data_IF_907848345735
#
_entry.id   IF_907848345735
#
_cell.length_a   1.000
_cell.length_b   1.000
_cell.length_c   1.000
_cell.angle_alpha   90.00
_cell.angle_beta   90.00
_cell.angle_gamma   90.00
#
_symmetry.space_group_name_H-M   'P 1'
#
loop_
_entity.id
_entity.type
_entity.pdbx_description
1 polymer ?
#
# COMPACT_ATOMS: atom_id res chain seq x y z
N UNK A 1 7.92 -18.52 2.68
CA UNK A 1 7.63 -17.41 3.33
C UNK A 1 8.38 -17.78 4.51
N UNK A 2 8.53 -18.68 5.19
CA UNK A 2 8.89 -19.12 6.11
C UNK A 2 10.56 -19.34 6.63
N UNK A 3 11.33 -19.34 5.95
CA UNK A 3 12.53 -19.57 5.89
C UNK A 3 13.15 -18.05 5.89
N UNK A 4 12.33 -16.68 5.23
CA UNK A 4 12.52 -15.41 5.28
C UNK A 4 12.11 -14.60 6.41
N UNK A 5 10.87 -15.38 7.33
CA UNK A 5 10.32 -15.06 8.48
C UNK A 5 11.55 -15.24 9.26
N UNK A 6 12.68 -15.82 9.22
CA UNK A 6 13.89 -15.71 10.24
C UNK A 6 14.59 -14.63 10.16
N UNK A 7 14.80 -14.24 9.28
CA UNK A 7 15.57 -12.95 8.65
C UNK A 7 14.74 -11.52 9.17
N UNK A 8 13.32 -11.85 8.76
CA UNK A 8 12.41 -10.92 8.82
C UNK A 8 10.99 -10.89 9.71
N UNK A 9 10.98 -10.11 10.56
CA UNK A 9 9.81 -10.61 11.49
C UNK A 9 8.21 -10.19 10.80
N UNK A 10 8.54 -9.25 10.36
CA UNK A 10 7.34 -8.98 9.47
C UNK A 10 6.98 -9.89 8.71
N UNK A 11 7.99 -10.67 7.95
CA UNK A 11 7.17 -11.84 7.29
C UNK A 11 6.74 -13.37 8.23
N UNK A 12 6.83 -12.98 9.69
CA UNK A 12 6.36 -13.95 10.63
C UNK A 12 5.24 -13.50 11.39
N UNK A 13 4.20 -12.33 11.01
CA UNK A 13 3.17 -11.78 11.61
C UNK A 13 2.30 -12.71 11.45
N UNK A 14 1.74 -13.57 12.13
CA UNK A 14 0.38 -14.16 12.00
C UNK A 14 -0.80 -13.43 11.58
N UNK A 15 -1.77 -14.08 10.85
CA UNK A 15 -2.78 -13.63 10.22
C UNK A 15 -3.90 -13.07 11.71
N UNK A 16 -3.93 -11.62 11.49
CA UNK A 16 -5.35 -11.21 12.26
C UNK A 16 -7.02 -11.61 11.91
N UNK A 17 -7.93 -10.87 12.66
CA UNK A 17 -9.18 -11.07 12.40
C UNK A 17 -9.88 -11.25 10.96
N UNK A 18 -10.31 -11.67 9.81
CA UNK A 18 -10.95 -11.54 8.83
C UNK A 18 -9.33 -12.07 7.53
N UNK A 19 -8.78 -12.58 8.15
CA UNK A 19 -7.38 -13.02 7.52
C UNK A 19 -6.64 -12.03 7.30
N UNK A 20 -6.58 -10.79 8.09
CA UNK A 20 -5.40 -9.91 7.88
C UNK A 20 -4.10 -9.87 8.00
N UNK A 21 -3.18 -9.65 6.96
CA UNK A 21 -1.98 -10.54 6.82
C UNK A 21 -0.87 -8.87 7.53
N UNK A 22 -1.60 -8.31 7.73
CA UNK A 22 -0.53 -6.92 8.97
C UNK A 22 -0.99 -7.67 10.05
N UNK A 23 -1.42 -8.60 10.54
CA UNK A 23 -1.92 -8.96 11.90
C UNK A 23 -3.39 -8.71 12.61
N UNK A 24 -3.37 -8.59 13.60
CA UNK A 24 -4.81 -8.39 14.36
C UNK A 24 -4.30 -6.45 14.61
N UNK A 25 -5.71 -5.91 14.21
CA UNK A 25 -5.79 -4.59 14.17
C UNK A 25 -7.64 -4.42 14.49
N UNK A 26 -7.99 -3.64 15.20
CA UNK A 26 -8.87 -3.17 15.91
C UNK A 26 -9.63 -1.98 15.80
N UNK A 27 -10.99 -1.16 15.68
CA UNK A 27 -11.19 -0.32 15.48
C UNK A 27 -10.74 0.41 17.35
N UNK A 28 -10.70 1.31 17.35
CA UNK A 28 -10.76 2.22 18.81
C UNK A 28 -12.18 2.69 18.69
N UNK A 29 -12.30 3.17 20.69
CA UNK A 29 -13.76 4.12 20.24
C UNK A 29 -13.85 5.34 19.67
N UNK A 30 -12.29 5.65 19.12
CA UNK A 30 -12.38 7.22 18.57
C UNK A 30 -12.16 6.85 17.03
N UNK A 31 -12.16 5.45 16.59
CA UNK A 31 -12.11 5.22 15.16
C UNK A 31 -13.64 5.85 14.30
N UNK A 32 -13.27 6.59 13.43
CA UNK A 32 -13.99 7.36 12.25
C UNK A 32 -14.55 6.03 11.06
N UNK A 33 -13.84 4.97 11.35
CA UNK A 33 -14.59 3.60 10.21
C UNK A 33 -14.55 2.99 11.24
N UNK A 34 -15.52 1.73 10.27
CA UNK A 34 -15.19 0.03 10.29
C UNK A 34 -14.53 -0.22 9.04
N UNK A 35 -14.08 -1.29 9.21
CA UNK A 35 -13.64 -2.16 7.80
C UNK A 35 -14.53 -3.75 8.25
N UNK A 36 -14.52 -4.54 6.96
CA UNK A 36 -15.11 -5.55 6.86
C UNK A 36 -14.48 -5.81 5.60
N UNK A 37 -14.21 -7.10 5.06
CA UNK A 37 -13.87 -7.98 4.19
C UNK A 37 -14.24 -9.40 4.00
N UNK A 38 -14.79 -9.54 2.81
CA UNK A 38 -14.50 -10.77 2.53
C UNK A 38 -13.78 -11.54 1.21
N UNK A 39 -13.43 -12.86 1.32
CA UNK A 39 -12.66 -13.67 0.20
C UNK A 39 -13.48 -14.81 0.26
N UNK A 40 -13.29 -15.07 -1.12
CA UNK A 40 -13.60 -16.06 -1.70
C UNK A 40 -12.61 -16.82 -2.82
N UNK A 41 -12.11 -18.40 -2.71
CA UNK A 41 -11.00 -18.78 -3.17
C UNK A 41 -11.80 -19.02 -4.70
N UNK A 42 -13.17 -19.32 -4.86
CA UNK A 42 -14.08 -19.95 -5.81
C UNK A 42 -13.16 -20.89 -6.35
N UNK A 43 -13.51 -21.88 -5.37
CA UNK A 43 -13.23 -23.42 -5.56
C UNK A 43 -13.08 -24.28 -6.97
N UNK A 44 -14.40 -23.24 -7.37
CA UNK A 44 -14.72 -24.40 -8.92
C UNK A 44 -13.75 -23.79 -9.87
N UNK A 45 -13.56 -22.28 -10.00
CA UNK A 45 -12.80 -21.64 -11.02
C UNK A 45 -11.09 -21.88 -10.68
N UNK A 46 -10.88 -21.76 -9.78
CA UNK A 46 -9.28 -21.58 -9.08
C UNK A 46 -8.97 -22.34 -7.88
N UNK A 47 -7.29 -22.95 -8.61
CA UNK A 47 -6.97 -24.22 -7.34
C UNK A 47 -6.28 -23.63 -6.07
N UNK A 48 -5.90 -22.44 -6.86
CA UNK A 48 -4.98 -21.28 -5.13
C UNK A 48 -5.64 -19.98 -4.98
N UNK A 49 -5.64 -20.17 -3.39
CA UNK A 49 -5.96 -18.34 -3.15
C UNK A 49 -4.42 -17.20 -3.17
N UNK A 50 -4.96 -16.73 -4.45
CA UNK A 50 -3.31 -16.02 -4.31
C UNK A 50 -3.71 -14.59 -4.07
N UNK A 51 -5.06 -14.11 -4.12
CA UNK A 51 -5.49 -12.94 -3.32
C UNK A 51 -4.77 -12.73 -2.13
N UNK A 52 -4.72 -11.53 -1.12
CA UNK A 52 -4.24 -11.05 0.11
C UNK A 52 -4.80 -10.02 -0.03
N UNK A 53 -5.16 -9.52 1.42
CA UNK A 53 -4.62 -8.01 2.26
C UNK A 53 -4.34 -7.97 3.22
N UNK A 54 -4.45 -6.24 3.31
CA UNK A 54 -3.89 -6.05 4.89
C UNK A 54 -5.12 -4.48 5.11
N UNK A 55 -5.24 -4.85 6.82
CA UNK A 55 -5.60 -3.20 6.91
C UNK A 55 -5.32 -2.65 8.59
N UNK A 56 -5.34 -1.51 8.94
CA UNK A 56 -4.98 -1.15 9.97
C UNK A 56 -5.65 0.28 10.43
N UNK A 57 -6.21 0.16 11.80
CA UNK A 57 -7.02 1.18 12.31
C UNK A 57 -6.66 2.58 12.66
N UNK A 58 -5.27 1.97 13.22
CA UNK A 58 -4.35 3.01 13.67
C UNK A 58 -2.54 2.83 13.37
N UNK A 59 -2.97 3.56 12.22
CA UNK A 59 -1.78 3.67 11.29
C UNK A 59 -1.04 4.82 11.69
N UNK A 60 0.40 4.75 11.98
CA UNK A 60 1.02 5.48 11.67
C UNK A 60 0.69 6.78 12.99
N UNK A 61 1.37 5.89 14.45
CA UNK A 61 1.18 6.53 15.91
C UNK A 61 2.39 8.03 16.13
N UNK A 62 2.63 8.41 14.88
CA UNK A 62 3.20 9.56 15.11
C UNK A 62 2.98 11.17 15.20
N UNK A 63 2.93 11.79 15.69
CA UNK A 63 2.71 13.26 15.64
C UNK A 63 2.78 13.80 14.37
N UNK A 64 2.03 14.59 13.97
CA UNK A 64 2.22 15.38 12.58
C UNK A 64 3.57 15.83 12.54
N UNK A 65 3.86 16.37 11.02
CA UNK A 65 5.67 16.64 10.91
C UNK A 65 5.91 18.00 12.29
N UNK A 66 6.32 17.92 13.15
CA UNK A 66 7.32 18.68 13.77
C UNK A 66 8.45 19.43 13.32
N UNK A 67 7.71 20.42 12.57
CA UNK A 67 8.69 21.24 11.79
C UNK A 67 10.11 22.08 13.18
N UNK A 68 11.08 22.00 13.60
CA UNK A 68 12.13 22.17 14.50
C UNK A 68 11.84 23.94 15.35
N UNK A 69 10.76 23.80 16.22
CA UNK A 69 11.57 25.23 16.96
C UNK A 69 12.58 24.87 17.59
N UNK A 70 13.33 26.40 17.04
CA UNK A 70 14.19 27.02 17.75
C UNK A 70 15.24 26.73 18.99
N UNK A 71 13.75 26.31 19.86
CA UNK A 71 13.78 26.56 21.40
C UNK A 71 14.57 25.47 22.07
N UNK A 72 15.38 23.85 20.81
CA UNK A 72 16.00 22.70 21.61
C UNK A 72 17.72 22.94 21.76
N UNK A 73 17.94 23.77 21.50
CA UNK A 73 19.15 24.08 21.51
C UNK A 73 20.09 25.15 22.69
N UNK A 74 19.58 24.41 23.87
CA UNK A 74 20.72 24.90 25.12
C UNK A 74 19.62 23.67 26.15
N UNK A 75 20.12 22.68 26.07
CA UNK A 75 21.00 21.33 27.45
C UNK A 75 21.82 20.62 27.11
N UNK A 76 23.18 20.98 27.03
CA UNK A 76 24.27 19.86 27.21
C UNK A 76 23.98 19.63 28.51
N UNK A 77 24.24 18.52 28.90
CA UNK A 77 25.15 17.85 29.66
C UNK A 77 25.43 16.45 29.50
N UNK A 78 25.86 15.72 28.75
CA UNK A 78 27.21 14.98 29.36
C UNK A 78 27.08 13.73 30.50
N UNK A 79 27.95 13.17 29.77
CA UNK A 79 28.74 11.77 29.99
C UNK A 79 27.90 10.33 31.04
N UNK A 80 28.20 9.03 29.78
CA UNK A 80 28.40 7.93 30.05
C UNK A 80 27.45 7.51 30.76
N UNK A 81 26.87 6.15 30.65
CA UNK A 81 26.70 5.28 31.00
C UNK A 81 26.15 3.53 30.05
N UNK A 82 27.27 2.71 29.88
CA UNK A 82 27.43 1.41 29.31
C UNK A 82 27.25 0.47 30.30
N UNK A 83 26.36 -0.02 30.25
CA UNK A 83 26.32 -0.97 31.35
C UNK A 83 25.05 -1.85 31.54
N UNK A 84 24.88 -3.09 31.06
CA UNK A 84 23.88 -4.13 31.24
C UNK A 84 23.35 -4.28 32.56
N UNK A 85 21.86 -4.70 32.77
CA UNK A 85 21.29 -5.69 33.62
C UNK A 85 19.66 -5.18 33.13
N UNK A 86 19.07 -6.29 32.76
CA UNK A 86 17.90 -7.08 33.54
C UNK A 86 17.29 -6.96 34.71
N UNK A 87 16.12 -5.97 34.63
CA UNK A 87 15.19 -5.89 35.68
C UNK A 87 14.25 -5.80 35.27
N UNK A 88 13.36 -6.92 34.87
CA UNK A 88 11.47 -6.84 34.59
C UNK A 88 11.09 -5.63 35.15
N UNK A 89 10.35 -4.84 34.42
CA UNK A 89 9.03 -3.83 34.80
C UNK A 89 8.00 -4.95 34.41
N UNK A 90 7.12 -5.36 35.45
CA UNK A 90 6.29 -5.44 35.49
C UNK A 90 4.92 -4.12 34.73
N UNK A 91 4.07 -5.01 34.20
CA UNK A 91 2.56 -4.46 33.57
C UNK A 91 2.77 -2.86 33.46
N UNK A 92 3.50 -2.15 32.58
CA UNK A 92 3.66 -1.25 31.72
C UNK A 92 2.82 -1.35 30.60
N UNK A 93 1.54 -1.35 30.90
CA UNK A 93 1.25 -0.91 29.18
C UNK A 93 1.38 -0.17 28.35
N UNK A 94 2.17 -0.55 27.13
CA UNK A 94 2.67 0.43 25.75
C UNK A 94 1.76 1.05 25.58
N UNK A 95 2.18 2.33 26.04
CA UNK A 95 0.57 3.28 25.24
C UNK A 95 0.81 3.29 23.73
N UNK A 96 0.13 2.88 23.07
CA UNK A 96 -0.07 3.35 21.26
C UNK A 96 -0.73 5.18 21.21
N UNK A 97 -0.25 5.49 20.48
CA UNK A 97 -1.04 6.57 20.18
C UNK A 97 -1.77 6.43 19.61
N UNK A 98 -3.34 6.99 19.64
CA UNK A 98 -4.44 7.09 18.76
C UNK A 98 -4.71 8.06 17.80
N UNK A 99 -4.28 7.50 16.74
CA UNK A 99 -4.50 8.80 15.39
C UNK A 99 -5.49 9.04 14.84
N UNK A 100 -6.39 7.92 14.54
CA UNK A 100 -7.64 7.56 13.93
C UNK A 100 -7.39 7.54 12.55
N UNK A 101 -5.82 7.13 11.95
CA UNK A 101 -5.59 7.07 11.09
C UNK A 101 -5.59 5.40 10.15
N UNK A 102 -6.18 5.16 8.95
CA UNK A 102 -6.15 4.08 8.38
C UNK A 102 -5.53 3.57 7.22
N UNK A 103 -5.16 2.18 7.13
CA UNK A 103 -4.28 1.64 5.95
C UNK A 103 -5.26 0.42 5.22
N UNK A 104 -5.28 0.62 3.98
CA UNK A 104 -6.00 -0.48 3.55
C UNK A 104 -5.48 -1.11 1.96
N UNK A 105 -5.38 -2.28 1.93
CA UNK A 105 -4.48 -2.88 0.81
C UNK A 105 -5.16 -4.21 0.40
N UNK A 106 -5.38 -4.17 -1.16
CA UNK A 106 -5.95 -5.57 -1.50
C UNK A 106 -4.52 -6.04 -2.44
N UNK A 107 -3.99 -7.72 -2.15
CA UNK A 107 -2.74 -7.71 -3.63
C UNK A 107 -3.99 -8.87 -4.10
N UNK A 108 -3.71 -9.39 -5.61
CA UNK A 108 -4.41 -10.06 -6.18
C UNK A 108 -2.72 -10.77 -7.04
N UNK A 109 -2.66 -11.70 -7.18
CA UNK A 109 -1.62 -12.37 -6.76
C UNK A 109 -1.68 -12.97 -8.41
N UNK A 110 -0.61 -13.18 -9.16
CA UNK A 110 -0.91 -13.78 -10.16
C UNK A 110 0.90 -14.91 -10.35
N UNK A 111 0.63 -16.75 -10.84
CA UNK A 111 1.76 -17.33 -10.93
C UNK A 111 2.46 -17.16 -9.59
N UNK A 112 1.62 -17.62 -8.40
CA UNK A 112 1.81 -18.08 -7.34
C UNK A 112 1.32 -17.08 -5.93
N UNK A 113 1.50 -17.74 -4.78
CA UNK A 113 0.80 -16.39 -3.50
C UNK A 113 2.17 -15.33 -3.30
N UNK A 114 3.24 -15.52 -3.45
CA UNK A 114 4.15 -15.52 -2.63
C UNK A 114 4.55 -13.78 -2.59
N UNK A 115 4.29 -13.32 -3.41
CA UNK A 115 4.42 -11.53 -4.17
C UNK A 115 3.26 -11.46 -3.32
N UNK A 116 1.91 -11.25 -3.79
CA UNK A 116 1.29 -11.19 -3.02
C UNK A 116 1.09 -11.22 -1.28
N UNK A 117 1.47 -12.14 -0.43
CA UNK A 117 1.72 -12.25 0.78
C UNK A 117 2.93 -11.76 1.31
N UNK A 118 3.71 -11.56 0.64
CA UNK A 118 5.01 -10.59 0.97
C UNK A 118 4.08 -9.32 1.04
N UNK A 119 4.07 -8.78 -0.09
CA UNK A 119 3.28 -7.37 0.12
C UNK A 119 2.40 -7.26 1.02
N UNK A 120 1.46 -8.45 1.53
CA UNK A 120 0.39 -8.08 1.93
C UNK A 120 1.26 -7.98 4.14
N UNK A 121 1.95 -8.53 4.18
CA UNK A 121 3.12 -8.27 5.47
C UNK A 121 3.84 -7.21 5.29
N UNK A 122 4.65 -6.76 4.34
CA UNK A 122 5.68 -5.71 3.88
C UNK A 122 5.05 -4.28 3.76
N UNK A 123 4.07 -4.24 2.89
CA UNK A 123 4.27 -2.80 1.99
C UNK A 123 3.99 -1.94 3.28
N UNK A 124 3.03 -2.14 4.06
CA UNK A 124 2.56 -1.17 5.28
C UNK A 124 3.53 -0.82 5.92
N UNK A 125 4.71 -2.00 6.26
CA UNK A 125 5.46 -1.56 7.30
C UNK A 125 6.91 -0.66 6.73
N UNK A 126 7.14 -0.76 4.45
CA UNK A 126 7.70 -0.04 4.39
C UNK A 126 7.25 1.45 4.28
N UNK A 127 5.78 1.81 4.17
CA UNK A 127 5.39 2.89 3.84
C UNK A 127 5.58 3.75 5.49
N UNK A 128 5.43 3.23 6.28
CA UNK A 128 5.44 3.83 7.79
C UNK A 128 6.64 3.91 7.97
N UNK A 129 7.86 3.18 7.77
CA UNK A 129 9.19 3.54 7.81
C UNK A 129 9.70 5.05 7.12
N UNK A 130 9.06 4.85 5.89
CA UNK A 130 8.91 6.28 5.02
C UNK A 130 8.93 7.27 5.51
N UNK A 131 7.31 7.16 5.68
CA UNK A 131 6.67 8.35 6.83
C UNK A 131 7.18 8.82 7.60
N UNK A 132 7.67 8.03 8.81
CA UNK A 132 8.65 8.60 10.26
C UNK A 132 10.01 8.90 9.38
N UNK A 133 10.49 8.50 8.37
CA UNK A 133 12.11 9.36 8.11
C UNK A 133 11.56 10.20 7.34
N UNK A 134 10.89 10.83 6.48
CA UNK A 134 10.03 11.90 5.69
C UNK A 134 9.09 12.32 5.95
N UNK A 135 8.77 13.10 7.16
CA UNK A 135 7.66 13.27 7.16
C UNK A 135 6.88 14.36 6.44
N UNK A 136 7.95 15.39 5.93
CA UNK A 136 7.69 16.56 5.31
C UNK A 136 7.43 16.08 3.93
N UNK A 137 7.35 15.34 3.43
CA UNK A 137 7.71 14.11 1.96
C UNK A 137 5.98 14.40 1.67
N UNK A 138 5.61 14.43 0.44
CA UNK A 138 4.13 14.36 -0.10
C UNK A 138 3.83 13.14 0.38
N UNK A 139 2.52 12.08 0.64
CA UNK A 139 2.02 11.26 1.04
C UNK A 139 2.30 10.24 -1.04
N UNK A 140 1.87 11.04 -1.85
CA UNK A 140 1.66 10.28 -3.08
C UNK A 140 3.23 9.85 -3.39
N UNK A 141 4.33 11.15 -3.56
CA UNK A 141 5.49 10.59 -3.37
C UNK A 141 6.39 9.42 -2.62
N UNK A 142 5.65 9.57 -1.34
CA UNK A 142 5.94 8.21 -0.31
C UNK A 142 5.50 7.04 -0.70
N UNK A 143 3.96 7.19 -1.09
CA UNK A 143 3.40 5.82 -1.93
C UNK A 143 4.37 5.35 -3.31
N UNK A 144 4.40 6.37 -4.05
CA UNK A 144 5.64 5.83 -4.78
C UNK A 144 7.08 5.31 -4.71
N UNK A 145 7.37 5.58 -3.53
CA UNK A 145 8.55 5.04 -3.05
C UNK A 145 8.61 4.05 -2.58
N UNK A 146 7.33 3.65 -2.09
CA UNK A 146 7.01 2.69 -1.03
C UNK A 146 6.65 1.40 -2.04
N UNK A 147 6.02 1.86 -3.48
CA UNK A 147 5.75 0.64 -4.36
C UNK A 147 7.53 0.07 -5.04
N UNK A 148 7.98 1.19 -5.31
CA UNK A 148 9.42 1.15 -6.21
C UNK A 148 10.31 0.17 -5.03
N UNK A 149 10.26 0.94 -3.54
CA UNK A 149 10.96 -0.27 -2.56
C UNK A 149 10.61 -1.55 -2.47
N UNK A 150 9.28 -1.95 -2.11
CA UNK A 150 8.70 -3.00 -2.27
C UNK A 150 9.40 -3.90 -3.89
N UNK A 151 9.18 -3.37 -5.33
CA UNK A 151 9.53 -3.94 -6.30
C UNK A 151 10.48 -4.00 -6.16
N UNK A 152 11.67 -3.57 -5.62
CA UNK A 152 13.26 -3.64 -5.64
C UNK A 152 13.44 -4.92 -4.67
N UNK A 153 13.10 -4.89 -3.63
CA UNK A 153 12.90 -5.92 -2.46
C UNK A 153 12.47 -7.20 -3.08
N UNK A 154 11.46 -7.25 -3.62
CA UNK A 154 10.85 -8.29 -4.49
C UNK A 154 11.96 -9.31 -5.63
N UNK A 155 12.59 -8.48 -6.04
CA UNK A 155 13.40 -8.85 -7.56
C UNK A 155 14.72 -9.02 -6.54
N UNK A 156 15.27 -8.68 -5.48
CA UNK A 156 16.38 -9.42 -4.79
C UNK A 156 15.68 -10.85 -4.41
N UNK A 157 14.83 -11.34 -4.16
CA UNK A 157 13.94 -12.99 -3.75
C UNK A 157 14.62 -13.71 -4.79
N UNK A 158 14.53 -15.14 -4.11
CA UNK A 158 14.73 -15.63 -5.29
C UNK A 158 14.01 -16.18 -6.49
N UNK A 159 12.62 -15.58 -5.84
CA UNK A 159 11.22 -15.89 -6.73
C UNK A 159 10.71 -14.61 -7.45
N UNK A 160 11.38 -14.92 -9.20
CA UNK A 160 11.21 -13.73 -10.06
C UNK A 160 9.75 -13.88 -10.80
N UNK A 161 9.31 -15.08 -10.97
CA UNK A 161 8.04 -15.45 -11.50
C UNK A 161 6.61 -14.98 -10.79
N UNK A 162 6.92 -14.86 -9.64
CA UNK A 162 5.31 -14.73 -9.07
C UNK A 162 5.42 -13.01 -9.40
N UNK A 163 4.34 -12.40 -9.67
CA UNK A 163 4.02 -11.03 -9.12
C UNK A 163 2.68 -11.04 -8.67
N UNK A 164 2.07 -9.40 -8.02
CA UNK A 164 0.88 -9.38 -8.22
C UNK A 164 0.14 -8.05 -8.67
N UNK A 165 -0.85 -7.69 -8.66
CA UNK A 165 -1.66 -6.21 -8.40
C UNK A 165 -1.36 -6.01 -7.30
N UNK A 166 -1.73 -4.20 -6.92
CA UNK A 166 -1.96 -3.86 -5.70
C UNK A 166 -2.29 -2.54 -5.39
N UNK A 167 -3.79 -2.44 -4.74
CA UNK A 167 -4.39 -0.93 -4.38
C UNK A 167 -3.68 -0.52 -2.76
N UNK A 168 -3.43 0.22 -2.57
CA UNK A 168 -3.15 0.90 -1.01
C UNK A 168 -4.52 2.50 -1.08
N UNK A 169 -4.92 2.50 0.05
CA UNK A 169 -5.78 3.56 0.64
C UNK A 169 -5.21 3.95 1.95
N UNK A 170 -4.94 5.17 2.46
CA UNK A 170 -4.16 5.55 3.31
C UNK A 170 -5.09 6.84 3.66
N UNK A 171 -5.88 6.63 5.11
CA UNK A 171 -6.83 8.08 5.44
C UNK A 171 -5.93 7.89 6.62
N UNK A 172 -6.07 9.49 6.42
CA UNK A 172 -5.61 10.29 7.53
C UNK A 172 -5.65 11.55 7.46
N UNK A 173 -5.59 12.26 8.95
CA UNK A 173 -6.10 13.81 9.43
C UNK A 173 -4.59 14.42 8.90
N UNK A 174 -4.75 15.53 8.57
CA UNK A 174 -4.15 16.51 8.06
C UNK A 174 -4.70 18.21 8.22
N UNK A 175 -3.92 18.97 8.79
CA UNK A 175 -3.91 20.09 9.16
C UNK A 175 -3.69 21.09 6.90
N UNK A 176 -4.61 21.40 6.54
CA UNK A 176 -4.18 21.90 5.70
C UNK A 176 -4.99 23.31 5.05
N UNK A 177 -4.28 23.98 4.32
CA UNK A 177 -4.49 25.68 4.30
C UNK A 177 -5.09 25.33 2.95
N UNK A 178 -6.85 26.12 2.77
CA UNK A 178 -7.04 26.37 1.22
C UNK A 178 -6.24 26.93 0.12
N UNK A 179 -6.08 26.68 -0.61
CA UNK A 179 -5.36 27.62 -1.72
C UNK A 179 -6.52 26.73 -3.39
N UNK A 180 -6.32 27.54 -4.60
CA UNK A 180 -6.62 27.48 -5.47
C UNK A 180 -6.07 26.64 -6.62
N UNK A 181 -4.61 26.51 -6.08
CA UNK A 181 -3.61 26.03 -7.10
C UNK A 181 -3.90 24.40 -6.77
N UNK A 182 -4.35 24.17 -5.85
CA UNK A 182 -5.01 22.38 -5.60
C UNK A 182 -5.69 21.68 -6.72
N UNK A 183 -6.14 20.15 -6.68
CA UNK A 183 -7.02 19.87 -7.48
C UNK A 183 -8.02 19.36 -6.00
N UNK A 184 -7.60 19.38 -4.41
CA UNK A 184 -8.54 18.64 -3.64
C UNK A 184 -9.19 20.44 -2.95
N UNK A 185 -8.57 21.78 -3.49
CA UNK A 185 -8.79 23.23 -2.87
C UNK A 185 -8.40 23.54 -1.26
N UNK A 186 -7.10 22.67 -1.34
CA UNK A 186 -6.32 22.52 -0.07
C UNK A 186 -5.08 21.96 -0.20
N UNK A 187 -3.98 22.09 0.36
CA UNK A 187 -2.85 21.55 0.65
C UNK A 187 -1.77 21.77 2.17
N UNK A 188 -1.31 20.12 2.27
CA UNK A 188 -0.88 19.97 3.72
C UNK A 188 0.30 21.32 3.79
N UNK A 189 0.88 21.35 4.91
CA UNK A 189 1.47 22.67 5.68
C UNK A 189 2.82 22.04 5.46
N UNK A 190 3.49 21.13 5.61
CA UNK A 190 4.52 20.46 5.26
C UNK A 190 5.80 21.00 3.77
N UNK A 191 4.63 20.35 2.90
CA UNK A 191 5.17 20.55 1.26
C UNK A 191 4.89 22.38 1.30
N UNK A 192 4.45 22.99 1.66
CA UNK A 192 3.94 24.71 1.30
C UNK A 192 5.50 25.12 2.05
N UNK A 193 5.63 24.92 3.20
CA UNK A 193 7.39 25.03 4.24
C UNK A 193 8.10 24.92 3.10
N UNK A 194 8.05 23.44 3.04
CA UNK A 194 9.75 23.35 2.08
C UNK A 194 9.39 24.19 0.49
N UNK A 195 8.72 24.14 -0.28
CA UNK A 195 8.65 25.29 -1.17
C UNK A 195 9.05 26.70 -0.85
N UNK A 196 8.35 27.25 0.25
CA UNK A 196 8.84 28.21 0.36
C UNK A 196 10.34 28.33 0.98
N UNK A 197 11.03 27.50 1.51
CA UNK A 197 12.33 27.22 1.90
C UNK A 197 12.94 27.32 0.57
N UNK A 198 12.64 26.57 -0.36
CA UNK A 198 13.28 26.47 -1.99
C UNK A 198 13.43 27.53 -2.44
N UNK A 199 12.27 28.69 -2.64
CA UNK A 199 11.63 29.74 -3.69
C UNK A 199 12.84 30.53 -2.86
N UNK A 200 13.46 30.73 -1.17
CA UNK A 200 13.70 31.81 -0.61
C UNK A 200 15.28 31.43 -0.92
N UNK A 201 15.70 29.92 -0.82
CA UNK A 201 17.17 29.72 -1.05
C UNK A 201 17.38 30.19 -2.61
N UNK A 202 16.66 30.22 -3.71
CA UNK A 202 16.56 30.86 -4.76
C UNK A 202 16.80 32.39 -5.32
N UNK A 203 16.28 33.09 -4.44
CA UNK A 203 16.28 34.30 -3.99
C UNK A 203 17.21 34.72 -3.92
N UNK A 204 18.01 34.52 -2.42
CA UNK A 204 19.41 34.51 -2.29
C UNK A 204 20.30 33.89 -2.71
N UNK A 205 20.88 32.91 -3.65
CA UNK A 205 21.43 33.00 -5.00
C UNK A 205 21.72 33.89 -6.03
N UNK A 206 20.51 34.66 -6.04
CA UNK A 206 20.72 36.45 -6.98
C UNK A 206 20.98 37.15 -6.33
N UNK A 207 21.35 37.26 -5.16
CA UNK A 207 21.61 38.68 -4.02
C UNK A 207 23.39 38.26 -3.30
N UNK A 208 24.50 38.96 -4.19
CA UNK A 208 25.64 38.68 -3.73
C UNK A 208 26.07 39.30 -2.11
N UNK A 209 25.10 39.02 -1.47
CA UNK A 209 25.43 39.42 -0.06
C UNK A 209 24.17 38.28 1.15
N UNK A 210 25.10 37.18 1.95
CA UNK A 210 24.63 36.12 2.41
C UNK A 210 23.81 36.69 3.69
N UNK A 211 22.50 37.05 3.72
CA UNK A 211 21.89 37.21 5.17
C UNK A 211 21.30 35.79 5.53
N UNK A 212 22.06 35.33 6.49
CA UNK A 212 22.03 33.52 6.67
C UNK A 212 20.79 33.29 8.19
N UNK A 213 20.25 34.33 8.22
CA UNK A 213 19.05 34.48 8.93
C UNK A 213 17.65 34.89 8.17
N UNK A 214 17.35 34.90 7.27
CA UNK A 214 16.19 35.48 6.14
C UNK A 214 15.86 34.27 5.69
N UNK A 215 16.57 33.49 5.19
CA UNK A 215 15.90 32.12 4.60
C UNK A 215 14.75 31.19 5.87
N UNK A 216 15.57 31.11 6.63
CA UNK A 216 14.71 30.07 8.02
C UNK A 216 13.60 31.00 8.46
N UNK A 217 14.05 32.46 8.95
CA UNK A 217 12.88 33.20 9.83
C UNK A 217 11.31 33.64 8.45
N UNK A 218 11.75 33.62 7.16
CA UNK A 218 10.37 33.45 6.09
C UNK A 218 9.92 32.50 5.84
N UNK A 219 10.62 31.07 6.32
CA UNK A 219 10.06 29.71 6.50
C UNK A 219 8.85 29.83 7.45
N UNK A 220 9.75 29.98 8.68
CA UNK A 220 9.11 30.12 9.92
C UNK A 220 7.80 31.13 10.30
N UNK A 221 7.76 32.33 9.42
CA UNK A 221 6.49 33.05 9.29
C UNK A 221 5.73 32.28 8.66
N UNK A 222 6.06 31.87 7.26
CA UNK A 222 5.11 31.01 6.40
C UNK A 222 4.18 30.44 6.97
N UNK A 223 5.07 29.65 7.69
CA UNK A 223 4.57 27.94 8.55
C UNK A 223 3.39 28.87 9.67
N UNK A 224 3.96 29.98 10.37
CA UNK A 224 3.20 30.37 11.13
C UNK A 224 1.78 31.00 10.74
N UNK A 225 1.64 31.79 9.44
CA UNK A 225 1.02 32.06 8.52
C UNK A 225 0.19 30.95 8.48
N UNK A 226 0.33 30.09 7.80
CA UNK A 226 -0.08 28.65 7.10
C UNK A 226 -0.70 28.00 8.38
N UNK A 227 -0.42 28.05 9.80
CA UNK A 227 -1.11 27.11 10.82
C UNK A 227 -2.01 28.31 11.21
N UNK A 228 -2.28 29.68 11.17
CA UNK A 228 -3.39 30.04 11.01
C UNK A 228 -4.61 30.13 10.54
N UNK A 229 -4.02 29.79 9.37
CA UNK A 229 -4.83 29.39 8.25
C UNK A 229 -5.66 27.71 7.66
N UNK A 230 -5.20 27.14 8.71
CA UNK A 230 -5.22 25.71 8.49
C UNK A 230 -6.35 25.21 8.98
N UNK A 231 -7.27 23.76 8.32
CA UNK A 231 -8.19 23.37 8.80
C UNK A 231 -8.14 22.09 8.89
N UNK A 232 -8.50 21.03 9.93
CA UNK A 232 -8.42 19.96 9.85
C UNK A 232 -9.16 19.13 9.55
N UNK A 233 -8.49 18.45 8.27
CA UNK A 233 -9.37 17.47 7.31
C UNK A 233 -9.01 16.23 6.91
N UNK A 234 -9.82 15.12 7.12
CA UNK A 234 -9.54 14.11 7.03
C UNK A 234 -9.36 13.85 5.02
N UNK A 235 -7.98 13.25 4.38
CA UNK A 235 -7.65 13.04 3.75
C UNK A 235 -7.34 11.75 3.21
N UNK A 236 -7.73 10.60 2.35
CA UNK A 236 -7.92 9.59 1.65
C UNK A 236 -7.08 9.99 0.35
N UNK A 237 -5.30 9.24 0.44
CA UNK A 237 -4.29 8.70 0.02
C UNK A 237 -4.84 7.45 -0.97
N UNK A 238 -4.75 7.68 -2.40
CA UNK A 238 -4.48 5.97 -3.06
C UNK A 238 -3.45 5.84 -3.85
N UNK A 239 -2.98 4.56 -4.00
CA UNK A 239 -2.39 4.29 -5.48
C UNK A 239 -2.26 2.62 -5.63
N UNK A 240 -2.18 2.48 -6.79
CA UNK A 240 -2.89 1.68 -7.95
C UNK A 240 -1.80 0.93 -8.66
N UNK A 241 -1.39 -0.27 -8.44
CA UNK A 241 -0.31 -0.84 -9.83
C UNK A 241 -1.33 -2.20 -10.00
N UNK A 242 -1.98 -2.33 -11.55
CA UNK A 242 -2.38 -3.36 -11.96
C UNK A 242 -3.85 -2.99 -11.88
N UNK A 243 -4.96 -4.25 -12.00
CA UNK A 243 -5.99 -3.87 -12.33
C UNK A 243 -7.87 -3.88 -11.25
N UNK A 244 -7.13 -4.18 -9.76
CA UNK A 244 -7.64 -3.84 -8.62
C UNK A 244 -8.26 -2.59 -8.84
N UNK A 245 -9.23 -2.65 -8.13
CA UNK A 245 -9.59 -1.29 -8.44
C UNK A 245 -10.24 -0.62 -6.87
N UNK A 246 -10.18 0.91 -6.83
CA UNK A 246 -10.78 1.76 -5.53
C UNK A 246 -11.94 2.13 -5.84
N UNK A 247 -12.80 2.26 -4.95
CA UNK A 247 -14.01 2.94 -5.51
C UNK A 247 -14.83 3.98 -4.30
N UNK A 248 -14.93 4.94 -4.62
CA UNK A 248 -15.41 5.85 -3.04
C UNK A 248 -16.68 6.43 -3.34
N UNK A 249 -17.84 5.86 -2.57
CA UNK A 249 -19.35 6.42 -2.47
C UNK A 249 -19.12 7.48 -2.11
N UNK A 250 -19.65 8.55 -2.66
CA UNK A 250 -20.04 9.82 -2.58
C UNK A 250 -21.72 10.00 -3.02
N UNK A 251 -22.67 10.62 -2.11
CA UNK A 251 -23.77 11.03 -2.36
C UNK A 251 -24.44 9.72 -3.06
N UNK A 252 -24.10 8.56 -2.81
CA UNK A 252 -24.29 7.54 -3.61
C UNK A 252 -23.68 7.38 -4.84
N UNK A 253 -23.06 7.70 -5.36
CA UNK A 253 -22.50 8.19 -6.60
C UNK A 253 -21.01 6.97 -6.47
N UNK A 254 -20.73 6.37 -7.60
CA UNK A 254 -19.30 5.95 -7.59
C UNK A 254 -18.28 6.97 -8.08
N UNK A 255 -17.11 7.08 -7.31
CA UNK A 255 -16.57 8.08 -8.21
C UNK A 255 -15.24 6.96 -7.80
N UNK A 256 -14.45 6.41 -8.62
CA UNK A 256 -13.22 5.80 -8.97
C UNK A 256 -12.06 6.72 -8.79
N UNK A 257 -10.88 6.02 -7.79
CA UNK A 257 -9.88 6.51 -7.48
C UNK A 257 -9.12 6.29 -7.80
N UNK A 258 -8.56 5.07 -8.78
CA UNK A 258 -8.24 4.26 -9.13
C UNK A 258 -7.48 4.44 -11.06
N UNK A 259 -6.64 3.31 -11.18
CA UNK A 259 -6.45 3.66 -12.88
C UNK A 259 -6.43 1.93 -13.49
N UNK A 260 -7.13 1.19 -14.14
CA UNK A 260 -7.15 0.01 -14.04
C UNK A 260 -5.63 -0.09 -15.17
N UNK A 261 -4.71 -0.75 -15.03
CA UNK A 261 -3.45 -0.63 -15.92
C UNK A 261 -3.32 -2.06 -16.49
N UNK A 262 -4.55 -1.95 -17.70
CA UNK A 262 -4.35 -3.48 -18.38
C UNK A 262 -3.75 -3.60 -19.83
N UNK A 263 -3.56 -3.96 -20.64
CA UNK A 263 -3.04 -3.78 -22.13
C UNK A 263 -3.93 -3.45 -22.86
N UNK A 264 -5.22 -3.42 -23.04
CA UNK A 264 -6.12 -2.79 -23.62
C UNK A 264 -5.99 -1.14 -23.35
N UNK A 265 -5.28 -0.66 -22.10
CA UNK A 265 -5.66 0.75 -21.91
C UNK A 265 -4.42 1.09 -23.06
N UNK A 266 -4.78 2.66 -23.94
CA UNK A 266 -3.45 3.15 -24.84
C UNK A 266 -2.58 3.59 -24.15
N UNK A 267 -2.97 4.14 -23.15
CA UNK A 267 -1.66 5.05 -22.62
C UNK A 267 -0.76 3.87 -22.04
N UNK A 268 -0.95 2.66 -21.52
CA UNK A 268 -0.27 1.85 -21.34
C UNK A 268 0.06 0.69 -22.46
N UNK A 269 -0.57 0.56 -23.08
CA UNK A 269 -0.40 -0.02 -24.71
C UNK A 269 1.06 0.71 -25.16
N UNK A 270 1.17 2.27 -25.43
CA UNK A 270 1.93 3.27 -25.94
C UNK A 270 3.22 3.29 -25.13
N UNK A 271 2.92 2.95 -23.58
CA UNK A 271 3.84 3.07 -22.89
C UNK A 271 5.25 1.36 -22.99
N UNK A 272 4.46 0.59 -22.91
CA UNK A 272 5.27 -0.89 -23.29
C UNK A 272 5.57 -0.63 -24.84
N UNK A 273 5.05 -0.33 -26.13
CA UNK A 273 5.13 0.26 -27.11
C UNK A 273 6.63 0.57 -27.60
N UNK A 274 6.71 2.30 -26.75
CA UNK A 274 7.63 2.87 -26.04
C UNK A 274 9.11 2.00 -25.68
N UNK A 275 8.92 0.72 -25.00
CA UNK A 275 10.05 0.30 -24.51
C UNK A 275 10.22 -1.25 -25.14
N UNK A 276 9.77 -1.27 -26.30
CA UNK A 276 10.03 -2.16 -27.07
C UNK A 276 8.96 -3.41 -27.12
N UNK A 277 8.25 -3.53 -26.08
CA UNK A 277 7.51 -4.39 -25.61
C UNK A 277 5.97 -4.23 -26.49
N UNK A 278 5.48 -5.47 -26.90
CA UNK A 278 3.98 -5.85 -27.54
C UNK A 278 2.84 -6.13 -26.64
N UNK A 279 1.68 -5.48 -26.92
CA UNK A 279 0.33 -6.19 -26.61
C UNK A 279 -0.04 -7.00 -27.60
N UNK A 280 -0.55 -8.52 -26.53
CA UNK A 280 -0.75 -9.40 -27.54
C UNK A 280 -2.09 -10.21 -27.11
N UNK A 281 -2.94 -10.63 -28.11
CA UNK A 281 -4.30 -10.63 -27.32
C UNK A 281 -4.39 -9.64 -25.62
N UNK A 282 -4.17 -8.75 -25.43
CA UNK A 282 -4.85 -7.99 -24.30
C UNK A 282 -3.57 -8.19 -23.16
N UNK A 283 -2.48 -8.66 -23.73
CA UNK A 283 -1.28 -9.26 -22.71
C UNK A 283 -0.20 -8.62 -23.03
N UNK A 284 0.65 -7.98 -22.47
CA UNK A 284 2.19 -7.96 -22.41
C UNK A 284 3.42 -9.14 -22.46
N UNK A 285 3.61 -8.87 -23.89
CA UNK A 285 4.59 -9.51 -24.77
C UNK A 285 3.39 -11.60 -24.64
N UNK A 286 1.90 -11.01 -24.88
CA UNK A 286 1.44 -12.70 -25.26
C UNK A 286 1.57 -13.01 -23.49
N UNK A 287 2.43 -12.65 -22.89
CA UNK A 287 2.14 -13.92 -21.46
C UNK A 287 1.06 -12.91 -19.95
N UNK A 288 1.18 -11.11 -19.69
CA UNK A 288 0.49 -10.89 -18.73
C UNK A 288 -0.26 -9.69 -19.04
N UNK A 289 -1.46 -9.95 -18.20
CA UNK A 289 -2.62 -9.27 -18.66
C UNK A 289 -2.56 -8.15 -18.07
N UNK A 290 -1.69 -7.66 -17.11
CA UNK A 290 -1.62 -6.60 -16.59
C UNK A 290 0.04 -5.94 -17.14
N UNK A 291 -0.17 -4.39 -17.19
CA UNK A 291 0.91 -3.86 -17.72
C UNK A 291 2.08 -2.83 -16.11
N UNK A 292 1.21 -3.36 -15.10
CA UNK A 292 1.65 -2.94 -13.79
C UNK A 292 1.65 -3.82 -12.74
N UNK A 293 2.47 -4.25 -12.47
CA UNK A 293 2.93 -5.18 -11.00
C UNK A 293 3.65 -4.98 -9.86
N UNK A 294 4.00 -5.47 -8.93
CA UNK A 294 4.96 -5.78 -7.76
C UNK A 294 5.51 -7.13 -8.16
N UNK A 295 6.66 -7.21 -8.56
CA UNK A 295 7.31 -8.90 -8.61
C UNK A 295 7.63 -8.71 -10.11
N UNK A 296 7.20 -10.19 -10.60
CA UNK A 296 7.55 -10.36 -12.03
C UNK A 296 8.86 -9.90 -12.83
N UNK A 297 10.02 -9.96 -12.34
CA UNK A 297 11.26 -9.72 -12.30
C UNK A 297 11.40 -9.60 -13.54
N UNK A 298 11.29 -11.02 -14.00
CA UNK A 298 11.20 -11.39 -16.03
C UNK A 298 10.84 -10.47 -16.94
N UNK A 299 9.92 -9.88 -16.56
CA UNK A 299 9.15 -8.84 -17.50
C UNK A 299 9.77 -7.24 -16.91
N UNK A 300 10.61 -7.16 -16.35
CA UNK A 300 10.66 -5.67 -15.64
C UNK A 300 10.40 -4.53 -16.27
N UNK A 301 11.56 -4.83 -17.10
CA UNK A 301 11.62 -3.23 -18.41
C UNK A 301 10.04 -3.22 -19.14
N UNK A 302 9.42 -3.73 -19.11
CA UNK A 302 7.74 -3.55 -19.29
C UNK A 302 6.88 -3.24 -18.04
N UNK A 303 6.85 -3.75 -17.03
CA UNK A 303 5.69 -3.88 -16.33
C UNK A 303 6.30 -3.78 -14.94
N UNK A 304 5.99 -2.12 -14.77
CA UNK A 304 6.49 -1.43 -13.65
C UNK A 304 5.67 -1.71 -12.46
N UNK A 305 6.62 -1.56 -11.35
CA UNK A 305 5.39 -1.26 -9.79
C UNK A 305 5.35 0.31 -9.77
N UNK A 306 5.50 1.55 -10.71
CA UNK A 306 5.56 2.98 -10.53
C UNK A 306 3.49 3.29 -10.19
N UNK A 307 2.93 3.32 -9.07
CA UNK A 307 1.71 3.45 -8.85
C UNK A 307 1.36 4.85 -9.46
N UNK A 308 -0.35 4.57 -9.78
CA UNK A 308 -0.69 5.68 -9.93
C UNK A 308 -1.28 6.25 -8.59
N UNK A 309 -1.35 7.46 -8.53
CA UNK A 309 -1.62 7.96 -7.19
C UNK A 309 -2.53 9.12 -7.34
N UNK A 310 -3.54 9.21 -6.20
CA UNK A 310 -4.63 9.88 -5.97
C UNK A 310 -5.07 10.51 -4.85
N UNK A 311 -5.08 11.81 -4.08
CA UNK A 311 -5.18 12.40 -3.23
C UNK A 311 -7.19 13.09 -3.26
N UNK A 312 -7.61 12.85 -2.03
CA UNK A 312 -8.93 13.53 -1.89
C UNK A 312 -9.63 13.46 -0.35
N UNK A 313 -9.81 14.85 -0.67
CA UNK A 313 -10.62 15.14 0.83
C UNK A 313 -12.05 14.61 1.36
N UNK A 314 -12.44 14.24 1.89
CA UNK A 314 -13.12 13.36 2.45
C UNK A 314 -14.60 14.44 3.13
N UNK A 315 -15.28 14.29 2.50
CA UNK A 315 -16.44 15.51 2.73
C UNK A 315 -17.41 14.18 4.17
N UNK A 316 -17.48 14.76 5.42
CA UNK A 316 -18.14 13.94 6.00
C UNK A 316 -19.68 13.97 5.70
N UNK A 317 -20.22 14.36 5.31
CA UNK A 317 -21.51 14.90 4.71
C UNK A 317 -22.12 14.48 3.62
N UNK A 318 -21.41 13.55 2.57
CA UNK A 318 -21.16 12.93 1.44
C UNK A 318 -20.17 11.94 1.26
N UNK A 319 -19.57 11.85 1.82
CA UNK A 319 -18.49 10.10 1.72
C UNK A 319 -19.18 9.27 2.69
N UNK A 320 -19.44 8.36 2.01
CA UNK A 320 -20.21 7.15 3.07
C UNK A 320 -18.96 5.80 3.07
N UNK A 321 -18.70 5.31 2.56
CA UNK A 321 -17.25 4.43 2.21
C UNK A 321 -16.79 4.17 1.34
N UNK A 322 -15.42 3.28 1.36
CA UNK A 322 -14.97 2.59 0.17
C UNK A 322 -14.61 1.17 0.14
N UNK A 323 -14.87 1.36 -0.94
CA UNK A 323 -14.82 -0.56 -1.40
C UNK A 323 -13.37 -0.55 -2.91
N UNK A 324 -12.78 -1.55 -2.21
CA UNK A 324 -11.42 -2.00 -2.53
C UNK A 324 -11.62 -3.41 -3.31
N UNK A 325 -11.26 -3.94 -4.38
CA UNK A 325 -11.56 -5.26 -4.60
C UNK A 325 -10.81 -5.48 -5.76
N UNK A 326 -10.01 -6.75 -5.86
CA UNK A 326 -9.23 -7.20 -7.23
C UNK A 326 -10.80 -7.29 -8.26
N UNK A 327 -10.22 -7.99 -9.60
CA UNK A 327 -10.66 -7.79 -10.78
C UNK A 327 -11.67 -9.07 -10.64
N UNK A 328 -11.60 -9.90 -9.91
CA UNK A 328 -12.52 -10.94 -9.44
C UNK A 328 -14.21 -10.24 -9.57
N UNK A 329 -14.08 -9.15 -8.82
CA UNK A 329 -15.50 -8.83 -8.37
C UNK A 329 -15.70 -7.67 -9.83
N UNK A 330 -14.75 -6.67 -9.79
CA UNK A 330 -14.45 -6.18 -11.08
C UNK A 330 -15.44 -5.96 -12.60
N UNK A 331 -14.28 -7.58 -13.08
CA UNK A 331 -15.18 -8.13 -14.34
C UNK A 331 -16.88 -8.99 -14.28
N UNK A 332 -17.08 -8.70 -13.36
CA UNK A 332 -18.89 -8.79 -13.43
C UNK A 332 -19.80 -7.82 -12.76
N UNK A 333 -18.97 -6.88 -12.44
CA UNK A 333 -19.83 -5.78 -11.51
C UNK A 333 -19.37 -4.07 -11.90
N UNK A 334 -20.17 -3.39 -12.39
CA UNK A 334 -19.81 -2.02 -12.28
C UNK A 334 -19.64 -1.38 -11.05
N UNK A 335 -18.75 -0.28 -11.49
CA UNK A 335 -18.64 0.58 -9.83
C UNK A 335 -19.73 0.80 -9.42
N UNK A 336 -20.95 1.60 -9.85
CA UNK A 336 -22.24 2.56 -9.77
C UNK A 336 -23.11 1.04 -9.15
N UNK A 337 -23.50 -0.33 -9.84
CA UNK A 337 -23.94 -1.28 -9.25
C UNK A 337 -23.17 -1.84 -7.81
N UNK A 338 -21.91 -1.81 -7.88
CA UNK A 338 -21.35 -2.12 -6.17
C UNK A 338 -21.80 -1.40 -5.54
N UNK A 339 -21.63 -0.01 -5.54
CA UNK A 339 -21.83 1.10 -4.62
C UNK A 339 -23.16 1.23 -4.19
N UNK A 340 -24.23 1.12 -5.25
CA UNK A 340 -26.07 0.96 -5.32
C UNK A 340 -26.27 -0.63 -4.26
N UNK A 341 -25.36 -1.50 -4.77
CA UNK A 341 -26.16 -2.88 -3.72
C UNK A 341 -25.73 -2.86 -2.11
N UNK A 342 -24.64 -2.46 -1.70
CA UNK A 342 -24.35 -2.28 -0.60
C UNK A 342 -24.34 -0.53 0.15
N UNK A 343 -24.73 0.22 -0.39
CA UNK A 343 -25.35 1.86 -0.06
C UNK A 343 -25.83 1.59 1.57
N UNK A 344 -26.84 1.20 1.57
CA UNK A 344 -28.11 0.70 2.71
C UNK A 344 -27.69 -0.38 3.68
N UNK A 345 -26.15 -1.27 3.64
CA UNK A 345 -25.64 -1.83 4.26
C UNK A 345 -24.41 -1.78 5.23
N UNK A 346 -25.51 -1.49 6.87
CA UNK A 346 -24.41 -0.52 7.16
C UNK A 346 -23.26 -1.54 7.94
N UNK A 347 -22.98 -2.22 7.88
CA UNK A 347 -22.38 -3.63 8.39
C UNK A 347 -21.34 -4.00 7.29
N UNK A 348 -19.76 -3.41 7.41
CA UNK A 348 -19.36 -3.49 6.28
C UNK A 348 -18.30 -5.10 6.30
N UNK A 349 -18.85 -5.97 7.05
CA UNK A 349 -18.65 -7.51 7.22
C UNK A 349 -19.62 -7.67 6.08
N UNK A 350 -21.07 -7.52 6.22
CA UNK A 350 -21.96 -7.96 5.11
C UNK A 350 -22.02 -7.41 4.20
N UNK A 351 -21.57 -5.99 3.64
CA UNK A 351 -21.24 -5.65 2.61
C UNK A 351 -20.05 -6.23 1.83
N UNK A 352 -19.03 -6.41 2.00
CA UNK A 352 -18.12 -7.24 1.46
C UNK A 352 -18.32 -8.52 1.32
N UNK A 353 -19.65 -9.11 2.07
CA UNK A 353 -19.65 -10.44 1.68
C UNK A 353 -21.16 -10.39 0.34
N UNK A 354 -21.80 -9.49 0.45
CA UNK A 354 -22.70 -8.99 -0.29
C UNK A 354 -22.57 -8.87 -1.67
N UNK A 355 -21.15 -8.50 -2.21
CA UNK A 355 -20.38 -8.11 -2.92
C UNK A 355 -19.31 -9.30 -3.68
N UNK A 356 -19.47 -10.26 -2.74
CA UNK A 356 -18.68 -11.85 -3.51
C UNK A 356 -19.84 -12.37 -3.90
N UNK A 357 -20.56 -12.75 -2.96
CA UNK A 357 -22.01 -13.58 -3.69
C UNK A 357 -22.48 -13.02 -4.93
N UNK A 358 -22.25 -11.66 -4.32
CA UNK A 358 -23.17 -10.97 -6.24
C UNK A 358 -21.62 -11.61 -7.55
N UNK A 359 -20.29 -11.34 -7.27
CA UNK A 359 -19.99 -11.81 -8.15
C UNK A 359 -20.00 -13.23 -8.72
N UNK A 360 -20.26 -14.03 -7.66
CA UNK A 360 -20.05 -15.78 -7.76
C UNK A 360 -21.29 -15.72 -8.78
N UNK A 361 -22.60 -14.99 -8.21
CA UNK A 361 -23.70 -14.99 -9.17
C UNK A 361 -23.60 -14.69 -10.32
N UNK A 362 -22.90 -14.00 -10.85
CA UNK A 362 -22.54 -13.94 -12.29
C UNK A 362 -21.21 -14.26 -12.38
N UNK A 363 -20.82 -15.38 -11.80
CA UNK A 363 -20.44 -15.91 -12.69
C UNK A 363 -18.70 -15.49 -12.92
N UNK A 364 -18.29 -15.02 -11.90
CA UNK A 364 -17.15 -14.35 -11.75
C UNK A 364 -16.25 -16.25 -11.60
N UNK A 365 -15.36 -16.19 -12.48
CA UNK A 365 -14.05 -16.86 -12.65
C UNK A 365 -12.44 -17.27 -11.75
N UNK A 366 -12.95 -16.25 -10.62
CA UNK A 366 -10.88 -15.27 -10.35
C UNK A 366 -11.43 -15.70 -8.91
N UNK A 367 -10.15 -16.20 -7.95
CA UNK A 367 -10.29 -15.22 -6.74
C UNK A 367 -11.30 -13.94 -6.59
N UNK A 368 -11.68 -13.62 -5.28
CA UNK A 368 -12.15 -12.56 -4.93
C UNK A 368 -12.29 -12.44 -3.48
N UNK A 369 -11.86 -10.98 -3.42
CA UNK A 369 -11.08 -10.34 -2.28
C UNK A 369 -12.09 -8.79 -2.45
N UNK A 370 -13.09 -8.70 -1.45
CA UNK A 370 -13.55 -7.41 -1.28
C UNK A 370 -13.48 -6.91 0.45
N UNK A 371 -13.16 -5.84 0.42
CA UNK A 371 -12.90 -4.76 1.67
C UNK A 371 -13.71 -3.49 1.65
N UNK A 372 -14.45 -3.22 2.10
CA UNK A 372 -15.04 -1.86 2.84
C UNK A 372 -14.84 -1.33 3.64
N UNK A 373 -14.62 -0.12 3.50
CA UNK A 373 -14.08 0.45 4.68
C UNK A 373 -15.41 1.44 4.79
N UNK A 374 -16.11 1.80 5.49
CA UNK A 374 -17.37 2.75 6.03
C UNK A 374 -17.11 3.61 6.86
N UNK A 375 -17.04 4.59 6.35
CA UNK A 375 -17.11 5.89 7.50
C UNK A 375 -18.37 6.04 8.60
N UNK A 376 -17.82 6.87 9.30
CA UNK A 376 -19.14 7.09 10.83
C UNK A 376 -18.92 8.81 10.32
N UNK A 377 -20.06 9.30 10.04
CA UNK A 377 -20.16 10.68 9.67
C UNK A 377 -20.37 12.03 11.31
N UNK A 378 -20.53 10.89 11.53
CA UNK A 378 -20.30 11.70 13.18
C UNK A 378 -19.47 12.16 13.88
N UNK A 379 -18.45 10.76 13.72
CA UNK A 379 -17.06 10.67 14.24
C UNK A 379 -15.75 11.60 13.23
N UNK A 380 -16.27 12.11 12.01
CA UNK A 380 -15.41 12.38 11.17
C UNK A 380 -15.77 14.17 11.40
N UNK A 381 -16.95 14.44 11.57
CA UNK A 381 -17.71 15.57 11.98
C UNK A 381 -17.08 16.20 13.47
N UNK A 382 -16.92 15.25 14.09
CA UNK A 382 -16.65 15.88 15.69
C UNK A 382 -15.42 15.91 15.50
N UNK A 383 -14.23 15.01 14.62
CA UNK A 383 -12.64 14.83 15.00
C UNK A 383 -12.52 16.00 13.96
N UNK A 384 -13.59 16.24 13.28
CA UNK A 384 -13.01 18.06 12.45
C UNK A 384 -12.51 19.01 13.22
N UNK A 385 -13.28 18.72 14.34
CA UNK A 385 -13.08 20.13 15.25
C UNK A 385 -12.78 20.20 16.40
N UNK A 386 -12.09 19.50 16.51
CA UNK A 386 -10.41 19.20 17.45
C UNK A 386 -9.56 20.21 17.09
N UNK A 387 -9.28 20.95 17.73
CA UNK A 387 -8.65 22.53 17.71
C UNK A 387 -6.77 22.19 16.99
N UNK A 388 -6.81 23.07 15.92
CA UNK A 388 -5.10 22.71 15.70
C UNK A 388 -4.04 22.92 16.29
N UNK A 389 -3.13 21.91 16.48
CA UNK A 389 -2.10 22.10 17.72
C UNK A 389 -2.45 22.00 19.19
N UNK A 390 -3.85 21.41 19.34
CA UNK A 390 -3.82 20.88 20.80
C UNK A 390 -3.18 19.48 20.67
N UNK A 391 -2.03 19.49 21.44
CA UNK A 391 -0.99 18.41 21.63
C UNK A 391 -2.31 17.58 22.90
N UNK A 392 -3.05 16.51 22.71
CA UNK A 392 -3.39 15.68 23.44
C UNK A 392 -2.45 15.15 24.42
N UNK A 393 -2.96 15.00 25.72
CA UNK A 393 -1.85 14.58 26.56
C UNK A 393 -0.87 12.87 26.21
N UNK A 394 -1.86 12.19 25.74
CA UNK A 394 -0.88 11.30 24.51
C UNK A 394 -0.16 11.92 23.79
N UNK A 395 0.41 12.88 23.22
CA UNK A 395 1.34 13.24 22.19
C UNK A 395 2.45 13.73 22.86
N UNK A 396 2.38 14.02 24.14
CA UNK A 396 3.43 14.22 24.66
C UNK A 396 4.75 13.25 25.44
N UNK A 397 4.04 11.68 25.23
CA UNK A 397 4.92 10.25 25.41
C UNK A 397 5.97 10.04 24.35
N UNK A 398 7.18 10.65 24.44
CA UNK A 398 8.36 10.22 23.59
C UNK A 398 8.27 8.66 23.79
N UNK A 399 7.66 7.82 24.36
CA UNK A 399 7.30 6.47 24.75
C UNK A 399 6.55 5.92 24.15
N UNK A 400 5.61 6.72 23.37
CA UNK A 400 4.70 5.76 22.51
C UNK A 400 4.69 5.01 21.19
N UNK A 401 4.41 3.81 20.96
CA UNK A 401 4.91 2.80 19.66
C UNK A 401 3.78 3.02 19.09
N UNK A 402 3.86 2.67 17.49
CA UNK A 402 2.90 3.16 16.47
C UNK A 402 2.26 1.17 16.52
N UNK A 403 1.29 1.06 16.03
CA UNK A 403 0.29 -0.26 15.82
C UNK A 403 1.37 -1.07 14.89
N UNK A 404 1.86 -0.58 13.70
CA UNK A 404 2.98 -1.68 13.17
C UNK A 404 4.20 -2.11 13.95
N UNK A 405 5.00 -0.83 14.75
CA UNK A 405 5.84 -1.38 15.30
C UNK A 405 5.33 -2.38 16.99
N UNK A 406 4.30 -2.47 16.97
CA UNK A 406 4.01 -3.15 18.24
C UNK A 406 3.35 -4.75 17.69
N UNK A 407 2.63 -4.67 16.58
CA UNK A 407 2.78 -6.14 15.81
C UNK A 407 3.74 -6.71 15.67
N UNK A 408 4.91 -6.17 14.65
CA UNK A 408 6.15 -6.58 14.80
C UNK A 408 6.71 -7.12 15.63
N UNK A 409 7.21 -5.87 16.90
CA UNK A 409 7.59 -6.65 17.99
C UNK A 409 7.01 -7.55 18.65
N UNK A 410 6.46 -7.73 18.53
CA UNK A 410 5.34 -8.91 19.45
C UNK A 410 5.93 -10.08 18.39
N UNK A 411 5.32 -9.91 17.12
CA UNK A 411 6.09 -11.45 15.90
C UNK A 411 7.64 -11.42 16.56
N UNK A 412 8.54 -10.57 16.60
CA UNK A 412 9.79 -11.00 17.07
C UNK A 412 10.16 -11.71 18.49
N UNK A 413 9.43 -11.36 19.32
CA UNK A 413 9.19 -12.20 20.35
C UNK A 413 9.07 -13.44 20.04
N UNK A 414 8.04 -13.67 19.47
CA UNK A 414 7.24 -15.19 19.79
C UNK A 414 8.28 -15.65 18.30
N UNK A 415 9.17 -15.52 17.41
CA UNK A 415 9.65 -15.72 16.53
C UNK A 415 11.76 -16.03 17.57
N UNK A 416 11.96 -15.59 18.20
CA UNK A 416 13.01 -15.69 18.68
C UNK A 416 14.22 -15.08 18.17
N UNK A 417 13.60 -14.00 17.09
CA UNK A 417 14.66 -13.10 16.43
C UNK A 417 15.67 -12.20 17.24
N UNK A 418 15.66 -12.50 18.22
CA UNK A 418 16.86 -11.80 19.35
C UNK A 418 17.93 -11.62 18.58
N UNK A 419 18.73 -10.77 18.21
CA UNK A 419 19.99 -10.34 17.17
C UNK A 419 20.49 -10.99 16.35
N UNK A 420 19.77 -10.49 15.06
CA UNK A 420 20.64 -10.15 13.81
C UNK A 420 21.03 -9.27 13.29
N UNK A 421 21.52 -8.42 13.05
CA UNK A 421 21.51 -7.10 12.36
C UNK A 421 22.28 -7.29 11.28
N UNK A 422 21.67 -6.75 9.99
CA UNK A 422 22.10 -6.90 8.81
C UNK A 422 22.25 -8.01 8.22
N UNK A 423 21.50 -8.44 7.20
CA UNK A 423 21.65 -9.48 6.16
C UNK A 423 23.28 -9.72 5.49
N UNK A 424 23.59 -10.59 5.83
CA UNK A 424 25.25 -10.27 4.54
C UNK A 424 24.66 -11.36 3.36
N UNK A 425 25.67 -10.73 2.62
CA UNK A 425 25.48 -11.90 0.95
C UNK A 425 25.41 -13.03 0.94
N UNK A 426 25.83 -14.01 1.83
CA UNK A 426 26.03 -15.08 1.92
C UNK A 426 24.99 -15.76 1.72
N UNK A 427 24.45 -15.32 2.95
CA UNK A 427 22.72 -15.63 4.26
C UNK A 427 21.51 -15.66 2.44
N UNK A 428 21.92 -14.39 1.78
CA UNK A 428 20.63 -14.37 0.72
C UNK A 428 21.09 -15.84 -0.71
N UNK A 429 22.39 -16.28 -0.77
CA UNK A 429 22.83 -16.82 -1.22
C UNK A 429 22.24 -18.44 -1.23
N UNK A 430 22.59 -18.33 -0.37
CA UNK A 430 22.04 -19.89 0.71
C UNK A 430 20.66 -20.22 0.80
N UNK A 431 19.91 -19.24 0.85
CA UNK A 431 18.55 -19.23 1.09
C UNK A 431 17.72 -19.16 -0.63
N UNK A 432 18.69 -18.40 -1.43
CA UNK A 432 17.90 -18.85 -3.17
C UNK A 432 18.39 -20.13 -3.43
N UNK A 433 19.30 -20.90 -3.13
CA UNK A 433 19.00 -22.21 -3.96
C UNK A 433 18.15 -23.20 -2.91
N UNK A 434 17.98 -23.18 -1.70
CA UNK A 434 17.17 -23.54 -1.12
C UNK A 434 15.51 -23.48 -1.21
N UNK A 435 14.74 -22.54 -1.42
CA UNK A 435 13.73 -21.40 -2.09
C UNK A 435 13.21 -22.36 -3.24
N UNK A 436 14.08 -22.36 -4.07
CA UNK A 436 14.28 -23.03 -5.88
C UNK A 436 14.08 -24.52 -6.08
N UNK A 437 14.73 -25.06 -4.78
CA UNK A 437 14.45 -26.73 -4.25
C UNK A 437 12.86 -27.32 -4.04
N UNK A 438 12.25 -26.35 -2.74
CA UNK A 438 11.30 -26.56 -2.56
C UNK A 438 10.04 -26.36 -3.73
N UNK A 439 10.68 -25.46 -4.68
CA UNK A 439 9.22 -25.27 -5.67
C UNK A 439 9.31 -26.21 -7.06
N UNK A 440 10.65 -26.79 -7.09
CA UNK A 440 10.82 -27.62 -8.21
C UNK A 440 10.05 -29.07 -7.67
N UNK A 441 9.64 -29.12 -6.05
CA UNK A 441 8.75 -29.99 -5.43
C UNK A 441 7.27 -29.13 -5.89
N UNK A 442 6.73 -28.25 -5.21
CA UNK A 442 5.63 -27.76 -5.92
C UNK A 442 5.27 -27.50 -7.38
N UNK A 443 6.05 -27.06 -8.13
CA UNK A 443 5.59 -27.30 -9.67
C UNK A 443 5.73 -28.60 -10.42
N UNK A 444 5.02 -29.52 -9.66
CA UNK A 444 4.90 -30.66 -10.11
C UNK A 444 3.43 -31.19 -10.31
N UNK A 445 2.78 -29.48 -10.02
CA UNK A 445 0.82 -29.71 -10.10
C UNK A 445 1.09 -29.33 -11.57
N UNK A 446 0.49 -30.23 -11.96
CA UNK A 446 -0.04 -30.18 -13.89
C UNK A 446 -0.94 -28.97 -14.27
N UNK A 447 -0.30 -27.88 -15.58
CA UNK A 447 -1.31 -26.94 -15.31
C UNK A 447 -2.39 -27.23 -15.84
N UNK A 448 -3.45 -26.60 -16.45
CA UNK A 448 -4.89 -26.43 -16.81
C UNK A 448 -4.73 -27.83 -18.13
N UNK A 449 -5.25 -28.86 -18.32
CA UNK A 449 -5.56 -29.46 -18.80
C UNK A 449 -6.08 -28.95 -19.74
N UNK A 450 -5.69 -28.83 -21.21
CA UNK A 450 -6.13 -28.31 -22.80
C UNK A 450 -7.75 -29.25 -23.06
N UNK A 451 -8.30 -28.43 -23.72
CA UNK A 451 -9.37 -29.08 -23.93
C UNK A 451 -9.18 -29.73 -25.28
N UNK A 452 -9.85 -30.69 -25.53
CA UNK A 452 -9.47 -31.69 -26.64
C UNK A 452 -9.53 -30.73 -28.15
N UNK A 453 -10.13 -29.37 -28.03
CA UNK A 453 -9.80 -28.25 -29.11
C UNK A 453 -8.75 -27.69 -28.27
N UNK A 454 -8.37 -27.46 -27.54
CA UNK A 454 -7.33 -26.92 -26.99
C UNK A 454 -6.06 -27.40 -27.42
N UNK A 455 -5.86 -28.86 -27.26
CA UNK A 455 -5.03 -29.85 -27.56
C UNK A 455 -4.45 -29.38 -29.09
N UNK A 456 -5.54 -29.81 -29.83
CA UNK A 456 -5.31 -30.05 -31.36
C UNK A 456 -4.99 -28.33 -31.83
N UNK A 457 -5.64 -27.40 -31.11
CA UNK A 457 -4.72 -25.77 -31.74
C UNK A 457 -3.65 -26.14 -30.98
N UNK A 458 -2.88 -26.43 -30.14
CA UNK A 458 -1.84 -26.40 -29.77
C UNK A 458 -0.79 -27.21 -30.71
N UNK A 459 -0.87 -28.20 -30.91
CA UNK A 459 -0.46 -29.41 -31.73
C UNK A 459 -0.39 -28.49 -33.00
N UNK A 460 -1.08 -27.97 -33.37
CA UNK A 460 -1.60 -27.21 -34.84
C UNK A 460 -0.36 -25.88 -35.02
N UNK A 461 0.03 -25.37 -34.13
CA UNK A 461 0.96 -24.38 -34.30
C UNK A 461 2.12 -24.93 -33.57
N UNK A 462 2.09 -25.74 -33.15
CA UNK A 462 3.90 -26.38 -32.93
C UNK A 462 4.46 -27.15 -34.16
N UNK A 463 3.20 -27.35 -34.31
CA UNK A 463 3.68 -28.37 -36.12
C UNK A 463 4.01 -26.73 -37.08
N UNK A 464 3.13 -26.61 -37.18
CA UNK A 464 3.81 -24.73 -37.78
C UNK A 464 4.94 -24.05 -37.67
N UNK A 465 5.26 -23.89 -36.45
CA UNK A 465 6.73 -23.27 -35.75
C UNK A 465 7.84 -24.23 -36.07
N UNK A 466 7.33 -25.97 -36.24
CA UNK A 466 8.47 -26.97 -36.30
C UNK A 466 8.85 -26.74 -38.14
N UNK A 467 7.95 -26.54 -39.05
CA UNK A 467 7.91 -26.22 -40.55
C UNK A 467 8.80 -24.74 -40.75
N UNK A 468 8.44 -23.82 -39.84
CA UNK A 468 8.82 -22.33 -40.09
C UNK A 468 10.64 -22.67 -39.34
N UNK A 469 11.16 -23.19 -38.98
CA UNK A 469 12.03 -23.20 -37.82
C UNK A 469 13.32 -24.37 -39.24
N UNK A 470 12.31 -25.22 -39.67
CA UNK A 470 12.96 -25.83 -41.16
C UNK A 470 13.35 -25.06 -42.01
N UNK A 471 12.30 -24.22 -42.33
CA UNK A 471 12.75 -23.49 -43.44
C UNK A 471 13.85 -22.48 -43.54
N UNK A 472 13.45 -21.86 -42.14
CA UNK A 472 14.98 -20.97 -41.94
C UNK A 472 16.20 -21.33 -41.46
N UNK A 473 16.23 -23.29 -41.77
CA UNK A 473 17.59 -23.31 -40.98
C UNK A 473 18.15 -24.17 -42.25
N UNK A 474 17.42 -24.07 -43.91
CA UNK A 474 17.88 -24.33 -44.56
C UNK A 474 17.89 -23.34 -45.51
N UNK A 475 17.76 -21.98 -45.36
CA UNK A 475 18.27 -20.95 -46.29
C UNK A 475 19.63 -20.34 -46.02
#
# INVERSE_FOLDING_TARGET
MQKLSKTDAALSVPQGSLNNSAGESQPTPNSSFRVGVTEDKNKKCRRTMEDTHSYLYNFLGTPAPVVPSDAALTKKSSIDERASLTTVPSEASQHVVETDNGYFAIFDGHAGTFAAEWCGKKLHVILEDLMRRYPNTAVPELLDQTYTSADTQLEKLPLRNSGCTAITAVLRWEDRVPTNHSATGSQAIAPLAAAAAKEAEKNEAKDATPRSNSTAEAAAAAIQEAKQKATRQRVLYTANVGDARIVLCRNGKALRLSYDHKGMDENEGRRISKAGGLILNNRVNGVLAVTRALGDSYLKDLVTGHPYTTETVIQPDQDEFLILACDGLWDVCSDQEAVDLIRQVQDPQQASKMLVDHALQRFSTDNLSVMIVRFDSQKLQSNTKIDIGVETDANKDATAISEVEMIVAEARRHSGIAQAGAVSDQDSEELKQTVIQEQEDEDQEPGPELTPEGQREAEKILSEKQDQEKENSAS
#
